data_IF_452929137006
#
_entry.id   IF_452929137006
#
_cell.length_a   1.000
_cell.length_b   1.000
_cell.length_c   1.000
_cell.angle_alpha   90.00
_cell.angle_beta   90.00
_cell.angle_gamma   90.00
#
_symmetry.space_group_name_H-M   'P 1'
#
loop_
_entity.id
_entity.type
_entity.pdbx_description
1 polymer ?
#
# COMPACT_ATOMS: atom_id res chain seq x y z
N UNK A 1 -22.94 -30.05 25.76
CA UNK A 1 -23.82 -30.56 24.87
C UNK A 1 -24.43 -29.74 24.42
N UNK A 2 -24.97 -28.11 24.93
CA UNK A 2 -25.69 -27.64 24.39
C UNK A 2 -24.81 -26.28 23.65
N UNK A 3 -23.69 -26.11 23.74
CA UNK A 3 -22.52 -25.53 22.18
C UNK A 3 -22.78 -26.43 21.25
N UNK A 4 -22.83 -27.81 21.12
CA UNK A 4 -22.78 -28.46 20.33
C UNK A 4 -24.08 -28.18 19.30
N UNK A 5 -24.98 -28.41 19.63
CA UNK A 5 -26.10 -28.27 18.88
C UNK A 5 -26.65 -27.20 18.41
N UNK A 6 -25.90 -25.09 19.43
CA UNK A 6 -25.97 -24.63 18.62
C UNK A 6 -25.16 -24.19 17.65
N UNK A 7 -24.04 -24.44 17.57
CA UNK A 7 -23.00 -24.80 16.23
C UNK A 7 -23.19 -25.49 15.20
N UNK A 8 -24.23 -26.47 15.47
CA UNK A 8 -24.69 -27.34 14.23
C UNK A 8 -26.01 -26.66 13.58
N UNK A 9 -26.65 -26.02 14.79
CA UNK A 9 -27.54 -25.32 14.42
C UNK A 9 -26.75 -24.03 12.92
N UNK A 10 -26.05 -23.64 13.40
CA UNK A 10 -25.35 -22.37 12.71
C UNK A 10 -24.82 -22.79 11.70
N UNK A 11 -23.76 -23.87 11.76
CA UNK A 11 -23.14 -24.51 10.29
C UNK A 11 -24.05 -24.97 9.39
N UNK A 12 -25.35 -25.13 9.77
CA UNK A 12 -26.34 -25.39 8.84
C UNK A 12 -26.78 -24.27 8.25
N UNK A 13 -27.29 -23.50 9.24
CA UNK A 13 -27.42 -21.82 8.29
C UNK A 13 -26.96 -21.44 8.17
N UNK A 14 -25.06 -21.38 7.71
CA UNK A 14 -24.41 -20.77 6.70
C UNK A 14 -24.45 -20.90 5.93
N UNK A 15 -24.45 -22.85 5.51
CA UNK A 15 -24.35 -23.06 4.47
C UNK A 15 -25.64 -23.18 3.57
N UNK A 16 -26.74 -23.11 4.08
CA UNK A 16 -28.13 -22.90 3.81
C UNK A 16 -28.31 -21.47 3.09
N UNK A 17 -27.09 -20.68 3.20
CA UNK A 17 -27.61 -18.96 2.92
C UNK A 17 -26.43 -19.02 2.28
N UNK A 18 -26.17 -19.01 1.03
CA UNK A 18 -24.78 -18.26 0.18
C UNK A 18 -24.08 -17.13 0.44
N UNK A 19 -25.41 -16.15 0.88
CA UNK A 19 -24.70 -14.86 1.44
C UNK A 19 -23.68 -14.50 2.53
N UNK A 20 -23.73 -15.76 3.27
CA UNK A 20 -22.72 -16.07 4.34
C UNK A 20 -21.08 -16.28 3.78
N UNK A 21 -21.23 -17.70 2.65
CA UNK A 21 -20.00 -17.95 1.92
C UNK A 21 -19.60 -16.72 1.23
N UNK A 22 -20.53 -16.04 0.47
CA UNK A 22 -20.03 -15.15 -0.65
C UNK A 22 -18.99 -13.85 0.26
N UNK A 23 -19.85 -13.61 1.20
CA UNK A 23 -19.76 -12.27 2.06
C UNK A 23 -18.17 -12.84 2.97
N UNK A 24 -18.04 -13.52 3.30
CA UNK A 24 -16.65 -14.13 4.27
C UNK A 24 -15.71 -14.69 3.18
N UNK A 25 -15.91 -15.79 2.89
CA UNK A 25 -14.83 -16.54 1.46
C UNK A 25 -14.69 -15.73 0.30
N UNK A 26 -15.70 -15.08 -0.35
CA UNK A 26 -15.92 -14.64 -1.66
C UNK A 26 -15.39 -13.21 -1.58
N UNK A 27 -15.74 -12.46 -1.03
CA UNK A 27 -15.14 -11.11 -0.66
C UNK A 27 -13.69 -11.23 -0.16
N UNK A 28 -13.41 -12.13 0.73
CA UNK A 28 -11.63 -11.68 0.83
C UNK A 28 -10.91 -12.52 -0.25
N UNK A 29 -11.33 -14.14 -0.60
CA UNK A 29 -10.54 -13.91 -1.75
C UNK A 29 -10.62 -12.89 -3.00
N UNK A 30 -11.62 -12.43 -3.76
CA UNK A 30 -11.64 -11.75 -4.21
C UNK A 30 -10.92 -10.13 -4.08
N UNK A 31 -11.07 -9.51 -2.78
CA UNK A 31 -10.05 -8.24 -2.46
C UNK A 31 -8.25 -9.12 -2.59
N UNK A 32 -8.47 -10.17 -2.07
CA UNK A 32 -6.81 -10.81 -1.95
C UNK A 32 -6.09 -10.81 -3.31
N UNK A 33 -6.99 -11.65 -4.30
CA UNK A 33 -7.11 -11.37 -5.75
C UNK A 33 -6.22 -10.06 -6.15
N UNK A 34 -7.34 -9.06 -6.16
CA UNK A 34 -7.65 -7.80 -6.76
C UNK A 34 -6.34 -6.75 -6.23
N UNK A 35 -6.21 -6.64 -5.01
CA UNK A 35 -4.96 -6.06 -4.32
C UNK A 35 -3.85 -6.67 -4.61
N UNK A 36 -3.22 -7.69 -4.72
CA UNK A 36 -2.06 -8.39 -5.30
C UNK A 36 -2.16 -8.48 -6.66
N UNK A 37 -3.13 -7.85 -7.69
CA UNK A 37 -2.99 -7.91 -9.66
C UNK A 37 -2.51 -6.25 -9.48
N UNK A 38 -3.83 -5.78 -9.00
CA UNK A 38 -3.47 -4.32 -8.93
C UNK A 38 -1.91 -3.37 -8.59
N UNK A 39 -1.43 -4.49 -7.45
CA UNK A 39 -0.13 -4.03 -6.74
C UNK A 39 1.13 -4.44 -7.49
N UNK A 40 1.02 -5.29 -8.29
CA UNK A 40 1.64 -6.45 -8.87
C UNK A 40 2.90 -5.51 -9.08
N UNK A 41 3.17 -3.91 -9.88
CA UNK A 41 4.01 -3.42 -10.29
C UNK A 41 4.82 -2.98 -8.58
N UNK A 42 4.64 -3.18 -7.41
CA UNK A 42 4.90 -2.67 -6.68
C UNK A 42 5.15 -0.92 -6.07
N UNK A 43 5.19 -0.58 -7.18
CA UNK A 43 5.77 0.89 -7.53
C UNK A 43 4.41 1.39 -8.74
N UNK A 44 3.92 3.20 -8.21
CA UNK A 44 3.58 4.08 -9.57
C UNK A 44 4.59 3.91 -10.68
N UNK A 45 4.11 3.28 -11.86
CA UNK A 45 5.13 3.01 -12.78
C UNK A 45 4.59 4.23 -13.86
N UNK A 46 5.23 4.40 -15.07
CA UNK A 46 5.05 5.01 -16.58
C UNK A 46 3.76 6.68 -15.99
N UNK A 47 4.42 7.44 -14.53
CA UNK A 47 3.56 8.65 -14.48
C UNK A 47 4.28 9.99 -15.33
N UNK A 48 2.86 10.15 -16.19
CA UNK A 48 3.08 11.01 -17.27
C UNK A 48 3.73 12.31 -16.77
N UNK A 49 4.20 12.54 -17.45
CA UNK A 49 5.35 13.89 -16.64
C UNK A 49 6.00 15.00 -17.68
N UNK A 50 5.78 15.90 -17.46
CA UNK A 50 6.36 17.16 -18.72
C UNK A 50 7.40 17.58 -18.33
N UNK A 51 9.00 17.85 -18.90
CA UNK A 51 9.90 18.42 -18.74
C UNK A 51 10.15 19.76 -19.32
N UNK A 52 10.01 21.35 -18.63
CA UNK A 52 10.88 22.18 -18.71
C UNK A 52 11.91 22.76 -18.85
N UNK A 53 12.92 22.24 -19.73
CA UNK A 53 14.35 23.01 -19.98
C UNK A 53 14.41 24.03 -20.52
N UNK A 54 15.00 25.20 -19.41
CA UNK A 54 14.96 26.31 -19.82
C UNK A 54 16.42 26.83 -19.75
N UNK A 55 17.56 25.51 -19.55
CA UNK A 55 18.95 26.06 -19.68
C UNK A 55 19.41 25.52 -21.11
N UNK A 56 18.47 24.70 -21.57
CA UNK A 56 18.93 23.90 -23.30
C UNK A 56 20.53 23.20 -23.41
N UNK A 57 21.25 23.21 -22.49
CA UNK A 57 22.54 22.75 -22.54
C UNK A 57 22.24 21.17 -22.95
N UNK A 58 23.90 20.63 -23.10
CA UNK A 58 24.37 19.67 -23.14
C UNK A 58 23.80 18.48 -22.28
N UNK A 59 23.99 19.05 -20.92
CA UNK A 59 23.89 18.01 -19.66
C UNK A 59 22.39 18.35 -19.33
N UNK A 60 21.93 19.62 -19.37
CA UNK A 60 20.40 19.52 -19.10
C UNK A 60 19.32 18.37 -19.82
N UNK A 61 20.05 18.44 -21.34
CA UNK A 61 19.17 17.51 -22.02
C UNK A 61 19.74 16.05 -22.25
N UNK A 62 20.88 15.66 -21.04
CA UNK A 62 21.74 14.40 -20.80
C UNK A 62 20.99 14.24 -19.50
N UNK A 63 20.42 14.59 -18.75
CA UNK A 63 19.63 14.81 -17.69
C UNK A 63 18.57 13.95 -17.60
N UNK A 64 17.37 14.68 -18.97
CA UNK A 64 16.68 14.46 -19.70
C UNK A 64 16.28 12.79 -20.49
N UNK A 65 17.84 12.61 -20.98
CA UNK A 65 17.89 11.26 -21.13
C UNK A 65 17.78 10.47 -19.71
N UNK A 66 18.32 10.68 -19.02
CA UNK A 66 18.74 9.39 -17.66
C UNK A 66 16.96 9.36 -16.95
N UNK A 67 16.43 10.56 -17.24
CA UNK A 67 15.12 10.84 -16.51
C UNK A 67 14.09 9.62 -17.62
N UNK A 68 14.67 9.58 -18.91
CA UNK A 68 13.36 8.84 -19.77
C UNK A 68 13.90 7.48 -19.28
N UNK A 69 14.73 6.80 -19.12
CA UNK A 69 15.32 5.50 -18.76
C UNK A 69 14.54 4.75 -17.29
N UNK A 70 14.25 6.06 -16.40
CA UNK A 70 13.35 5.70 -15.29
C UNK A 70 11.95 5.22 -15.42
N UNK A 71 11.61 3.87 -14.98
CA UNK A 71 10.47 3.22 -14.53
C UNK A 71 9.34 4.20 -14.29
N UNK A 72 9.33 5.17 -12.90
CA UNK A 72 8.82 5.89 -12.42
C UNK A 72 7.82 7.17 -13.35
N UNK A 73 8.44 7.37 -14.63
CA UNK A 73 7.82 8.37 -15.04
C UNK A 73 8.04 8.15 -16.72
N UNK A 74 7.11 8.48 -17.60
CA UNK A 74 7.18 8.76 -19.10
C UNK A 74 7.00 10.41 -19.03
N UNK A 75 8.09 10.39 -20.05
CA UNK A 75 8.03 12.34 -20.39
C UNK A 75 7.06 12.60 -21.27
N UNK A 76 6.11 12.90 -21.26
CA UNK A 76 5.17 13.07 -22.92
C UNK A 76 5.13 14.17 -23.40
N UNK A 77 6.19 15.26 -22.61
CA UNK A 77 6.32 16.59 -23.18
C UNK A 77 7.56 16.96 -23.08
N UNK A 78 8.70 17.18 -24.04
CA UNK A 78 9.42 18.30 -23.26
C UNK A 78 9.63 19.90 -24.20
N UNK A 79 9.60 20.65 -23.36
CA UNK A 79 9.54 22.23 -23.88
C UNK A 79 10.25 23.19 -23.60
N UNK A 80 10.31 24.36 -23.78
CA UNK A 80 10.73 25.58 -23.16
C UNK A 80 9.70 26.62 -22.39
N UNK A 81 8.40 26.09 -22.38
CA UNK A 81 7.66 27.16 -21.59
C UNK A 81 6.86 26.49 -20.74
N UNK A 82 6.81 27.04 -19.63
CA UNK A 82 6.28 26.56 -18.41
C UNK A 82 4.43 26.89 -18.55
N UNK A 83 4.12 27.58 -19.62
CA UNK A 83 2.18 27.75 -19.58
C UNK A 83 2.19 26.79 -20.60
N UNK A 84 3.07 26.01 -21.31
CA UNK A 84 2.55 24.97 -22.12
C UNK A 84 2.26 23.80 -21.27
N UNK A 85 3.32 23.51 -20.69
CA UNK A 85 3.40 22.30 -19.51
C UNK A 85 2.31 22.32 -18.08
N UNK A 86 1.91 23.39 -18.08
CA UNK A 86 0.76 23.55 -16.98
C UNK A 86 -0.51 23.97 -17.80
N UNK A 87 -0.67 24.02 -19.05
CA UNK A 87 -1.93 24.14 -20.01
C UNK A 87 -2.25 22.13 -20.19
N UNK A 88 -1.10 21.73 -20.71
CA UNK A 88 -1.06 19.30 -20.71
C UNK A 88 -1.43 19.62 -19.28
N UNK A 89 -0.82 20.02 -18.15
CA UNK A 89 -1.15 19.49 -16.64
C UNK A 89 -2.95 20.06 -16.41
N UNK A 90 -3.16 20.78 -16.46
CA UNK A 90 -4.74 21.61 -16.13
C UNK A 90 -5.92 20.42 -17.26
N UNK A 91 -5.34 19.82 -18.55
CA UNK A 91 -5.79 19.10 -19.59
C UNK A 91 -5.94 17.69 -18.86
N UNK A 92 -5.41 16.89 -18.04
CA UNK A 92 -5.35 15.69 -17.25
C UNK A 92 -4.34 15.03 -18.36
N UNK A 93 -3.42 15.36 -19.15
CA UNK A 93 -2.66 14.67 -20.34
C UNK A 93 -1.17 14.55 -19.37
N UNK A 94 -0.83 14.99 -18.04
CA UNK A 94 0.14 15.22 -17.43
C UNK A 94 0.22 14.95 -15.70
N UNK A 95 0.87 14.70 -15.26
CA UNK A 95 0.52 14.56 -13.56
C UNK A 95 1.69 15.16 -12.63
N UNK A 96 2.71 15.58 -13.55
CA UNK A 96 3.78 16.20 -13.09
C UNK A 96 4.74 16.89 -14.24
N UNK A 97 5.07 18.27 -13.21
CA UNK A 97 6.19 18.88 -14.49
C UNK A 97 7.60 19.33 -13.89
N UNK A 98 8.56 18.65 -14.55
CA UNK A 98 10.16 18.89 -14.04
C UNK A 98 10.71 20.12 -15.08
N UNK A 99 10.59 21.06 -14.05
CA UNK A 99 11.96 22.31 -14.42
C UNK A 99 13.23 22.53 -13.93
N UNK A 100 13.69 22.49 -15.32
CA UNK A 100 15.18 22.68 -15.35
C UNK A 100 15.74 24.28 -15.45
N UNK A 101 16.37 24.92 -14.75
CA UNK A 101 15.76 26.50 -14.81
C UNK A 101 17.12 26.81 -15.42
N UNK A 102 17.44 28.11 -15.90
CA UNK A 102 18.00 28.75 -16.59
C UNK A 102 19.30 28.93 -15.64
N UNK A 103 20.69 28.55 -16.40
CA UNK A 103 21.84 28.44 -15.67
C UNK A 103 22.11 27.33 -14.52
N UNK A 104 21.71 25.92 -15.03
CA UNK A 104 21.86 25.37 -14.50
C UNK A 104 23.48 24.61 -14.74
N UNK A 105 23.52 24.37 -16.08
CA UNK A 105 24.98 24.34 -16.02
C UNK A 105 25.91 24.62 -15.57
N UNK A 106 26.09 26.56 -15.23
CA UNK A 106 26.65 27.91 -15.34
C UNK A 106 26.67 27.30 -13.63
N UNK A 107 25.79 26.79 -12.94
CA UNK A 107 26.01 26.42 -11.17
C UNK A 107 26.67 25.41 -10.84
N UNK A 108 26.47 24.00 -11.72
CA UNK A 108 26.95 22.86 -11.70
C UNK A 108 28.55 23.10 -11.91
N UNK A 109 29.04 24.06 -13.29
CA UNK A 109 30.23 23.81 -13.35
C UNK A 109 31.14 25.04 -11.90
N UNK A 110 30.25 25.87 -11.30
CA UNK A 110 30.63 26.47 -9.98
C UNK A 110 30.36 26.15 -9.47
N UNK A 111 30.69 24.41 -9.16
CA UNK A 111 30.06 23.82 -7.88
C UNK A 111 29.34 24.56 -6.60
N UNK A 112 28.15 25.15 -7.21
CA UNK A 112 26.88 25.69 -6.63
C UNK A 112 25.99 24.47 -6.46
N UNK A 113 24.70 24.60 -5.89
CA UNK A 113 23.85 23.57 -5.95
C UNK A 113 22.40 24.25 -6.34
N UNK A 114 22.68 23.70 -7.99
CA UNK A 114 21.18 24.08 -9.01
C UNK A 114 19.99 23.53 -8.43
N UNK A 115 18.93 24.82 -8.98
CA UNK A 115 18.19 24.08 -8.53
C UNK A 115 17.07 23.49 -9.66
N UNK A 116 16.68 22.34 -9.14
CA UNK A 116 15.39 22.11 -10.17
C UNK A 116 13.84 21.95 -9.53
N UNK A 117 12.86 22.10 -9.67
CA UNK A 117 12.05 21.92 -9.64
C UNK A 117 10.35 20.93 -9.97
N UNK A 118 9.85 20.45 -8.70
CA UNK A 118 9.17 19.31 -9.40
C UNK A 118 7.59 19.93 -9.19
N UNK A 119 6.64 20.35 -10.02
CA UNK A 119 5.34 20.24 -9.88
C UNK A 119 4.66 19.16 -9.59
N UNK A 120 3.59 18.66 -8.76
CA UNK A 120 2.86 17.37 -8.86
C UNK A 120 0.96 17.59 -8.57
N UNK A 121 0.51 17.53 -9.39
CA UNK A 121 -0.88 17.38 -9.27
C UNK A 121 -1.46 16.50 -7.77
N UNK A 122 -1.96 16.63 -6.71
CA UNK A 122 -2.54 16.26 -5.78
C UNK A 122 -3.96 14.78 -6.28
N UNK A 123 -4.06 14.53 -7.34
CA UNK A 123 -4.72 13.58 -7.68
C UNK A 123 -4.02 12.51 -7.74
N UNK A 124 -2.58 12.27 -8.14
CA UNK A 124 -1.85 11.43 -8.29
C UNK A 124 -0.47 11.48 -7.31
N UNK A 125 -0.89 11.66 -5.29
CA UNK A 125 -0.11 11.83 -4.61
C UNK A 125 0.75 10.88 -4.27
N UNK A 126 0.80 9.47 -4.56
CA UNK A 126 1.44 8.55 -4.58
C UNK A 126 2.48 7.90 -5.56
N UNK A 127 2.19 8.02 -6.58
CA UNK A 127 2.80 8.35 -7.81
C UNK A 127 4.12 8.99 -8.25
N UNK A 128 3.09 10.23 -7.25
CA UNK A 128 3.98 11.43 -7.56
C UNK A 128 5.15 11.70 -6.66
N UNK A 129 4.72 11.28 -5.26
CA UNK A 129 6.32 11.38 -4.19
C UNK A 129 7.12 9.78 -4.62
N UNK A 130 6.65 8.89 -5.46
CA UNK A 130 7.72 7.91 -5.89
C UNK A 130 8.47 8.69 -7.19
N UNK A 131 7.71 9.08 -7.54
CA UNK A 131 8.02 10.02 -9.44
C UNK A 131 9.67 10.83 -8.69
N UNK A 132 9.06 11.86 -7.69
CA UNK A 132 9.75 12.82 -7.13
C UNK A 132 10.77 12.05 -6.12
N UNK A 133 11.07 11.03 -5.52
CA UNK A 133 12.32 10.09 -4.85
C UNK A 133 13.57 9.62 -6.04
N UNK A 134 12.89 9.38 -7.39
CA UNK A 134 13.83 8.70 -7.66
C UNK A 134 13.93 9.82 -8.93
N UNK A 135 13.48 10.77 -9.20
CA UNK A 135 13.78 12.32 -10.20
C UNK A 135 15.26 12.64 -9.45
N UNK A 136 14.71 12.80 -7.80
CA UNK A 136 16.36 13.55 -6.83
C UNK A 136 17.28 12.51 -6.48
N UNK A 137 16.98 11.54 -6.89
CA UNK A 137 18.10 10.45 -6.80
C UNK A 137 18.87 10.31 -8.39
N UNK A 138 18.06 10.54 -9.22
CA UNK A 138 18.67 10.75 -10.69
C UNK A 138 19.33 11.95 -10.96
N UNK A 139 18.94 12.97 -10.07
CA UNK A 139 19.44 14.52 -10.07
C UNK A 139 20.86 14.70 -9.95
N UNK A 140 20.52 14.03 -8.08
CA UNK A 140 22.03 13.75 -7.64
C UNK A 140 22.94 13.25 -8.06
N UNK A 141 22.86 11.88 -8.48
CA UNK A 141 23.94 11.09 -9.34
C UNK A 141 24.37 11.86 -10.33
N UNK A 142 23.74 12.23 -11.50
CA UNK A 142 23.63 12.96 -12.90
C UNK A 142 24.77 14.39 -11.87
N UNK A 143 24.75 14.70 -10.94
CA UNK A 143 25.31 15.95 -10.97
C UNK A 143 26.48 15.67 -10.30
N UNK A 144 26.65 14.63 -9.75
CA UNK A 144 27.84 14.25 -8.79
C UNK A 144 28.60 13.24 -10.03
N UNK A 145 28.65 12.65 -11.01
CA UNK A 145 29.12 12.34 -12.13
C UNK A 145 30.01 13.14 -12.78
N UNK A 146 29.01 14.23 -13.29
CA UNK A 146 29.43 15.52 -13.72
C UNK A 146 30.77 16.44 -13.25
N UNK A 147 30.48 16.76 -11.87
CA UNK A 147 31.59 17.02 -10.98
C UNK A 147 32.64 16.44 -10.85
N UNK A 148 32.54 14.73 -10.79
CA UNK A 148 33.78 13.91 -11.04
C UNK A 148 34.34 14.18 -12.10
N UNK A 149 33.23 14.39 -13.41
CA UNK A 149 34.13 14.90 -14.73
C UNK A 149 35.30 15.72 -14.66
N UNK A 150 34.63 16.95 -13.91
CA UNK A 150 35.33 18.41 -14.27
C UNK A 150 36.14 18.34 -13.47
N UNK A 151 36.32 17.42 -11.95
CA UNK A 151 37.43 17.71 -11.32
C UNK A 151 38.71 16.79 -11.54
N UNK A 152 37.95 15.93 -12.07
CA UNK A 152 39.37 14.72 -13.28
C UNK A 152 39.68 15.21 -14.15
N UNK A 153 39.23 16.30 -15.11
CA UNK A 153 39.67 17.00 -16.05
C UNK A 153 40.63 17.68 -15.43
N UNK A 154 40.07 18.47 -14.52
CA UNK A 154 41.39 18.97 -13.54
C UNK A 154 42.29 18.37 -12.73
N UNK A 155 43.06 17.42 -12.83
CA UNK A 155 43.99 16.48 -12.41
C UNK A 155 44.31 15.93 -10.78
N UNK A 156 42.72 16.28 -10.60
CA UNK A 156 42.60 15.49 -9.04
C UNK A 156 42.26 13.69 -9.22
N UNK A 157 43.05 13.25 -7.72
CA UNK A 157 42.46 11.86 -7.38
C UNK A 157 41.34 11.57 -7.31
N UNK A 158 40.46 10.36 -7.52
CA UNK A 158 39.41 9.98 -7.39
C UNK A 158 39.07 10.28 -5.81
N UNK A 159 39.86 9.65 -5.20
CA UNK A 159 39.87 9.81 -3.80
C UNK A 159 39.30 11.33 -2.72
N UNK A 160 40.32 12.23 -3.75
CA UNK A 160 40.06 13.47 -3.27
C UNK A 160 38.62 14.21 -4.03
N UNK A 161 38.48 13.84 -4.83
CA UNK A 161 37.05 13.93 -5.79
C UNK A 161 35.78 13.26 -5.00
N UNK A 162 35.90 11.85 -4.49
CA UNK A 162 34.90 11.58 -3.73
C UNK A 162 34.63 12.03 -2.60
N UNK A 163 35.67 12.57 -1.34
CA UNK A 163 35.62 13.31 -0.41
C UNK A 163 34.86 14.83 -0.94
N UNK A 164 35.04 15.50 -2.13
CA UNK A 164 34.39 17.20 -2.04
C UNK A 164 33.37 17.25 -2.79
N UNK A 165 33.08 15.78 -3.38
CA UNK A 165 31.60 15.61 -4.15
C UNK A 165 30.62 15.34 -2.59
N UNK A 166 30.92 14.23 -1.95
CA UNK A 166 30.21 13.78 -0.84
C UNK A 166 31.00 13.73 0.31
N UNK A 167 31.03 14.32 1.11
CA UNK A 167 31.75 14.99 2.31
C UNK A 167 31.60 14.17 3.17
N UNK A 168 29.53 13.53 3.09
CA UNK A 168 28.95 12.41 4.03
C UNK A 168 28.14 11.88 3.16
N UNK A 169 28.80 10.43 3.72
CA UNK A 169 28.08 9.21 3.43
C UNK A 169 26.71 9.16 4.23
N UNK A 170 26.02 8.73 3.78
CA UNK A 170 24.41 8.13 4.76
C UNK A 170 24.21 6.94 4.39
N UNK A 171 24.61 6.09 5.71
CA UNK A 171 23.65 4.91 5.46
C UNK A 171 22.59 4.73 5.42
N UNK A 172 21.40 4.70 5.02
CA UNK A 172 20.33 4.47 5.42
C UNK A 172 19.79 2.69 5.35
N UNK A 173 19.39 2.08 6.35
CA UNK A 173 19.12 0.98 6.49
C UNK A 173 17.51 0.98 6.68
N UNK A 174 17.03 0.80 5.86
CA UNK A 174 15.77 0.30 5.60
C UNK A 174 15.19 -0.84 6.13
N UNK A 175 14.48 -0.95 7.18
CA UNK A 175 14.21 -1.92 8.01
C UNK A 175 12.27 -2.31 7.53
N UNK A 176 12.21 -3.05 6.67
CA UNK A 176 11.65 -4.27 6.90
C UNK A 176 10.27 -4.06 5.53
N UNK A 177 11.04 -3.08 4.31
CA UNK A 177 10.65 -2.75 3.65
C UNK A 177 11.85 -2.29 2.48
N UNK A 178 12.98 -2.89 2.47
CA UNK A 178 14.45 -2.24 1.93
C UNK A 178 14.24 -1.38 0.22
N UNK A 179 13.29 -1.96 -0.51
CA UNK A 179 13.54 -1.76 -1.71
C UNK A 179 11.71 -0.14 -1.87
N UNK A 180 11.29 0.07 -0.78
CA UNK A 180 10.36 0.86 -0.62
C UNK A 180 9.18 0.56 -1.46
N UNK A 181 8.83 -0.95 -1.24
CA UNK A 181 7.79 -1.43 -2.40
C UNK A 181 6.47 -0.84 -1.82
N UNK A 182 5.22 -0.31 -2.16
CA UNK A 182 4.25 0.33 -1.70
C UNK A 182 3.38 -0.91 -2.06
N UNK A 183 3.53 -2.28 -2.81
CA UNK A 183 2.55 -3.14 -2.32
C UNK A 183 2.40 -3.87 -1.37
N UNK A 184 3.73 -4.16 -0.46
CA UNK A 184 3.95 -4.45 0.54
C UNK A 184 3.25 -4.22 1.64
N UNK A 185 3.19 -2.61 1.95
CA UNK A 185 3.21 -1.96 2.71
C UNK A 185 1.54 -1.96 2.87
N UNK A 186 1.11 -1.60 1.69
CA UNK A 186 -0.66 -1.45 1.13
C UNK A 186 -1.30 -2.81 1.79
N UNK A 187 -1.13 -3.59 0.59
CA UNK A 187 -1.70 -5.29 0.77
C UNK A 187 -1.32 -5.86 2.11
N UNK A 188 -0.66 -5.76 3.04
CA UNK A 188 0.03 -5.93 4.20
C UNK A 188 -1.03 -5.36 5.24
N UNK A 189 -1.54 -4.63 5.25
CA UNK A 189 -2.24 -3.42 5.62
C UNK A 189 -3.41 -3.49 5.62
N UNK A 190 -4.47 -3.04 4.39
CA UNK A 190 -5.37 -3.40 3.74
C UNK A 190 -6.32 -5.10 3.88
N UNK A 191 -5.70 -6.18 3.62
CA UNK A 191 -5.73 -7.77 3.96
C UNK A 191 -6.30 -7.54 5.09
N UNK A 192 -5.61 -7.62 6.22
CA UNK A 192 -6.18 -7.99 7.72
C UNK A 192 -7.55 -6.59 7.61
N UNK A 193 -7.21 -5.50 7.50
CA UNK A 193 -8.17 -4.57 7.69
C UNK A 193 -9.57 -4.83 7.20
N UNK A 194 -9.45 -5.42 5.93
CA UNK A 194 -10.87 -5.95 5.26
C UNK A 194 -11.47 -7.37 5.99
N UNK A 195 -10.13 -8.30 6.52
CA UNK A 195 -10.89 -9.45 7.16
C UNK A 195 -11.50 -8.70 8.67
N UNK A 196 -10.86 -7.91 9.52
CA UNK A 196 -11.57 -7.35 10.61
C UNK A 196 -13.00 -6.71 10.06
N UNK A 197 -13.12 -6.41 9.05
CA UNK A 197 -14.46 -5.20 8.26
C UNK A 197 -15.37 -6.54 8.63
N UNK A 198 -15.29 -7.96 7.81
CA UNK A 198 -15.59 -9.07 7.54
C UNK A 198 -16.16 -9.54 8.47
N UNK A 199 -15.31 -9.78 10.05
CA UNK A 199 -15.60 -10.27 11.29
C UNK A 199 -16.74 -9.24 11.52
N UNK A 200 -16.07 -8.18 11.96
CA UNK A 200 -17.53 -7.39 12.22
C UNK A 200 -18.42 -7.25 11.62
N UNK A 201 -18.67 -7.42 10.54
CA UNK A 201 -20.20 -7.23 9.17
C UNK A 201 -21.27 -8.33 9.96
N UNK A 202 -20.16 -9.84 9.67
CA UNK A 202 -21.05 -11.04 9.55
C UNK A 202 -21.18 -11.58 10.60
N UNK A 203 -20.51 -11.03 12.15
CA UNK A 203 -21.01 -10.74 13.55
C UNK A 203 -22.38 -10.37 13.92
N UNK A 204 -22.41 -8.93 13.26
CA UNK A 204 -23.69 -7.87 13.64
C UNK A 204 -24.53 -8.80 12.80
N UNK A 205 -24.50 -9.57 11.33
CA UNK A 205 -25.54 -9.81 10.73
C UNK A 205 -25.79 -11.30 11.30
N UNK A 206 -25.07 -12.27 12.02
CA UNK A 206 -25.15 -13.58 12.61
C UNK A 206 -26.47 -13.22 13.44
N UNK A 207 -26.03 -12.31 14.34
CA UNK A 207 -27.03 -11.61 15.62
C UNK A 207 -28.49 -11.33 15.21
N UNK A 208 -27.96 -10.14 14.37
CA UNK A 208 -29.23 -9.22 14.26
C UNK A 208 -30.53 -10.35 13.32
N UNK A 209 -29.70 -11.27 12.79
CA UNK A 209 -30.74 -12.34 12.14
C UNK A 209 -31.74 -12.60 13.06
N UNK A 210 -31.07 -13.20 14.06
CA UNK A 210 -32.09 -14.02 15.22
C UNK A 210 -33.02 -12.89 15.84
N UNK A 211 -32.42 -11.55 15.79
CA UNK A 211 -33.53 -10.35 16.20
C UNK A 211 -34.30 -10.47 15.36
N UNK A 212 -34.24 -10.43 13.84
CA UNK A 212 -34.79 -9.60 12.77
C UNK A 212 -36.41 -10.67 13.04
N UNK A 213 -35.39 -12.12 11.90
CA UNK A 213 -36.40 -13.08 12.13
C UNK A 213 -37.50 -13.72 13.51
N UNK A 214 -37.09 -13.37 14.39
CA UNK A 214 -38.01 -13.08 15.67
C UNK A 214 -37.63 -14.72 16.37
N UNK A 215 -35.93 -15.19 16.46
CA UNK A 215 -35.92 -16.64 16.29
C UNK A 215 -34.86 -16.82 17.14
N UNK A 216 -34.39 -15.47 18.40
CA UNK A 216 -34.00 -15.30 19.32
C UNK A 216 -34.61 -16.51 20.79
N UNK A 217 -35.66 -16.76 20.85
CA UNK A 217 -36.53 -17.74 21.87
C UNK A 217 -35.64 -18.94 21.26
N UNK A 218 -35.55 -19.85 19.76
CA UNK A 218 -35.47 -20.65 19.56
C UNK A 218 -33.94 -21.13 19.84
N UNK A 219 -33.40 -19.95 19.14
CA UNK A 219 -31.45 -20.15 19.84
C UNK A 219 -30.87 -20.59 21.43
N UNK A 220 -31.59 -19.70 22.23
CA UNK A 220 -31.90 -19.65 23.69
C UNK A 220 -32.18 -20.44 24.23
N UNK A 221 -33.22 -21.74 23.78
CA UNK A 221 -33.76 -22.71 23.67
C UNK A 221 -32.81 -23.99 23.29
N UNK A 222 -32.17 -23.95 22.41
CA UNK A 222 -31.13 -24.46 22.12
C UNK A 222 -29.81 -24.84 22.87
N UNK A 223 -29.44 -23.30 23.86
CA UNK A 223 -28.43 -23.32 24.44
C UNK A 223 -29.01 -23.56 25.86
N UNK A 224 -30.11 -24.54 26.07
CA UNK A 224 -30.50 -24.57 27.48
C UNK A 224 -30.95 -23.52 28.31
N UNK A 225 -31.41 -22.15 27.64
CA UNK A 225 -31.56 -21.33 28.23
C UNK A 225 -30.00 -20.13 28.94
N UNK A 226 -29.00 -20.41 28.82
CA UNK A 226 -27.60 -20.23 29.19
C UNK A 226 -27.54 -18.96 27.97
N UNK A 227 -27.20 -17.78 28.07
CA UNK A 227 -26.90 -16.84 26.87
C UNK A 227 -25.45 -16.81 26.57
N UNK A 228 -24.40 -17.35 27.35
CA UNK A 228 -22.82 -17.06 27.09
C UNK A 228 -23.04 -18.38 26.06
N UNK A 229 -23.81 -19.60 26.69
CA UNK A 229 -23.44 -20.93 26.07
C UNK A 229 -24.09 -20.06 24.53
N UNK A 230 -24.63 -19.86 24.35
CA UNK A 230 -26.04 -19.75 22.89
C UNK A 230 -25.01 -18.91 22.50
N UNK A 231 -23.79 -17.41 22.66
CA UNK A 231 -23.17 -16.83 22.05
C UNK A 231 -21.73 -17.52 21.90
N UNK A 232 -21.37 -18.14 22.53
CA UNK A 232 -19.86 -19.06 22.47
C UNK A 232 -20.64 -19.90 20.97
N UNK A 233 -21.31 -20.65 21.26
CA UNK A 233 -21.75 -21.99 20.30
C UNK A 233 -22.15 -21.32 18.86
N UNK A 234 -22.70 -20.10 19.02
CA UNK A 234 -22.84 -19.18 17.69
C UNK A 234 -21.31 -18.73 16.81
N UNK A 235 -20.80 -18.02 17.84
CA UNK A 235 -19.55 -17.37 17.19
C UNK A 235 -18.73 -18.66 16.82
N UNK A 236 -18.31 -19.72 17.31
CA UNK A 236 -17.40 -20.74 16.89
C UNK A 236 -17.51 -21.12 15.41
N UNK A 237 -18.42 -21.51 14.70
CA UNK A 237 -18.38 -21.02 13.49
C UNK A 237 -17.53 -20.48 12.46
N UNK A 238 -18.02 -19.06 12.85
CA UNK A 238 -17.86 -17.65 12.15
C UNK A 238 -16.28 -17.68 12.47
N UNK A 239 -15.75 -17.47 13.79
CA UNK A 239 -14.28 -17.52 14.44
C UNK A 239 -13.31 -18.64 13.53
N UNK A 240 -13.87 -19.62 13.54
CA UNK A 240 -13.18 -20.93 12.69
C UNK A 240 -13.09 -20.16 11.23
N UNK A 241 -14.29 -20.10 10.60
CA UNK A 241 -13.86 -19.57 9.13
C UNK A 241 -13.14 -18.05 9.22
N UNK A 242 -13.24 -17.20 9.94
CA UNK A 242 -12.01 -16.44 10.13
C UNK A 242 -10.30 -16.74 10.13
N UNK A 243 -10.20 -17.77 10.98
CA UNK A 243 -8.97 -17.57 11.27
C UNK A 243 -8.82 -18.83 9.94
N UNK A 244 -9.24 -19.91 9.21
CA UNK A 244 -9.16 -20.07 8.29
C UNK A 244 -8.70 -19.05 6.73
N UNK A 245 -9.85 -17.93 6.87
CA UNK A 245 -9.21 -17.04 5.84
C UNK A 245 -8.13 -16.32 6.23
N UNK A 246 -7.99 -16.06 7.62
CA UNK A 246 -6.66 -15.49 7.82
C UNK A 246 -5.07 -16.02 7.54
N UNK A 247 -5.33 -16.95 8.43
CA UNK A 247 -4.30 -18.19 7.40
C UNK A 247 -3.81 -18.09 5.72
N UNK A 248 -5.43 -18.22 5.51
CA UNK A 248 -4.73 -18.29 3.93
C UNK A 248 -4.68 -17.04 3.60
N UNK A 249 -4.91 -15.91 4.31
CA UNK A 249 -4.17 -14.17 3.52
C UNK A 249 -2.46 -14.45 3.93
N UNK A 250 -2.51 -15.05 4.87
CA UNK A 250 -0.65 -15.00 5.72
C UNK A 250 -0.20 -15.98 4.77
N UNK A 251 -0.37 -17.48 4.34
CA UNK A 251 0.16 -17.93 3.28
C UNK A 251 0.64 -17.37 2.40
N UNK A 252 -0.56 -16.58 1.36
CA UNK A 252 -0.81 -15.88 0.27
C UNK A 252 0.09 -14.73 0.27
N UNK A 253 0.32 -13.98 1.18
CA UNK A 253 1.31 -12.61 1.52
C UNK A 253 2.71 -13.14 1.51
N UNK A 254 2.71 -14.22 2.59
CA UNK A 254 4.24 -14.31 2.86
C UNK A 254 4.84 -15.71 2.35
N UNK A 255 4.43 -16.42 1.96
CA UNK A 255 4.57 -17.57 1.25
C UNK A 255 4.31 -17.86 -0.57
N UNK A 256 3.67 -17.29 -0.70
CA UNK A 256 3.15 -16.79 -2.46
C UNK A 256 3.54 -15.60 -2.85
N UNK A 257 2.95 -14.70 -2.63
CA UNK A 257 3.62 -13.74 -3.07
C UNK A 257 4.72 -13.03 -2.54
N UNK A 258 6.20 -13.73 -1.52
CA UNK A 258 7.07 -13.30 -1.11
C UNK A 258 7.34 -12.02 -0.21
N UNK A 259 6.17 -11.83 0.50
CA UNK A 259 6.84 -10.32 1.23
C UNK A 259 7.33 -10.63 2.56
N UNK A 260 8.38 -9.88 2.67
CA UNK A 260 9.08 -10.03 3.58
C UNK A 260 8.65 -10.08 5.33
N UNK A 261 9.07 -10.85 5.95
CA UNK A 261 8.54 -11.21 7.06
C UNK A 261 9.81 -10.54 8.46
N UNK A 262 10.11 -9.87 9.00
CA UNK A 262 10.81 -9.29 10.13
C UNK A 262 10.53 -10.13 11.21
N UNK A 263 10.63 -11.10 11.77
CA UNK A 263 9.39 -11.45 12.65
C UNK A 263 9.38 -13.01 12.75
N UNK A 264 8.73 -13.62 14.06
CA UNK A 264 7.98 -14.70 13.94
C UNK A 264 6.74 -14.93 13.38
N UNK A 265 6.58 -15.66 12.46
CA UNK A 265 5.20 -16.08 11.57
C UNK A 265 4.46 -16.66 13.07
N UNK A 266 4.74 -17.14 13.92
CA UNK A 266 4.04 -17.72 14.97
C UNK A 266 3.61 -16.42 15.89
N UNK A 267 4.34 -15.43 16.36
CA UNK A 267 3.80 -14.09 16.77
C UNK A 267 2.13 -13.46 16.00
N UNK A 268 3.06 -13.42 14.27
CA UNK A 268 1.84 -12.71 13.66
C UNK A 268 0.73 -13.52 13.67
N UNK A 269 0.43 -14.75 13.71
CA UNK A 269 -0.58 -15.81 13.65
C UNK A 269 -1.44 -15.59 15.31
N UNK A 270 -0.45 -15.23 16.00
CA UNK A 270 -1.21 -15.07 17.38
C UNK A 270 -1.98 -13.74 17.35
N UNK A 271 -1.50 -13.08 16.64
CA UNK A 271 -1.62 -11.50 16.91
C UNK A 271 -3.05 -11.47 15.83
N UNK A 272 -3.20 -12.35 14.93
CA UNK A 272 -4.17 -12.79 14.01
C UNK A 272 -5.88 -13.02 14.70
N UNK A 273 -5.06 -14.10 15.36
CA UNK A 273 -5.92 -14.42 16.64
C UNK A 273 -6.61 -13.29 17.34
N UNK A 274 -5.87 -13.38 18.63
CA UNK A 274 -6.28 -11.80 19.10
C UNK A 274 -7.11 -11.03 18.39
N UNK A 275 -6.74 -10.35 16.93
CA UNK A 275 -7.27 -9.46 16.25
C UNK A 275 -8.73 -9.74 16.13
N UNK A 276 -8.87 -11.59 15.53
CA UNK A 276 -9.90 -11.86 15.23
C UNK A 276 -11.12 -11.66 16.08
N UNK A 277 -10.96 -12.09 17.73
CA UNK A 277 -11.66 -12.24 18.47
C UNK A 277 -12.05 -10.69 19.28
N UNK A 278 -11.44 -9.49 19.06
CA UNK A 278 -11.43 -8.19 18.81
C UNK A 278 -12.36 -7.76 18.10
N UNK A 279 -12.30 -7.94 16.57
CA UNK A 279 -13.15 -7.93 16.04
C UNK A 279 -14.10 -8.09 16.43
N UNK A 280 -14.56 -10.07 16.47
CA UNK A 280 -15.79 -10.04 16.90
C UNK A 280 -16.93 -9.48 17.93
N UNK A 281 -15.75 -9.11 19.29
CA UNK A 281 -16.03 -8.20 20.25
C UNK A 281 -16.91 -7.37 20.01
N UNK A 282 -15.83 -6.35 18.94
CA UNK A 282 -16.76 -5.33 18.24
C UNK A 282 -17.73 -5.63 17.63
N UNK A 283 -18.17 -6.34 17.26
CA UNK A 283 -19.58 -6.55 16.28
C UNK A 283 -20.65 -7.02 17.01
N UNK A 284 -20.31 -8.12 18.07
CA UNK A 284 -21.08 -7.86 19.46
C UNK A 284 -21.73 -6.90 20.37
N UNK A 285 -20.81 -6.15 20.87
CA UNK A 285 -21.04 -4.57 21.31
C UNK A 285 -21.65 -3.88 19.99
N UNK A 286 -21.25 -3.66 18.71
CA UNK A 286 -22.38 -2.90 18.02
C UNK A 286 -23.91 -3.13 17.67
N UNK A 287 -24.00 -4.44 17.51
CA UNK A 287 -25.26 -4.93 17.80
C UNK A 287 -26.23 -4.82 18.85
N UNK A 288 -25.48 -4.94 20.46
CA UNK A 288 -25.72 -4.87 21.53
C UNK A 288 -26.62 -3.53 21.54
N UNK A 289 -25.57 -2.24 21.15
CA UNK A 289 -25.54 -1.16 21.15
C UNK A 289 -26.79 -0.24 20.34
N UNK A 290 -26.71 -1.17 19.43
CA UNK A 290 -27.48 -0.44 17.55
C UNK A 290 -29.05 -1.87 17.28
N UNK A 291 -29.53 -2.54 18.08
CA UNK A 291 -30.82 -3.75 17.50
C UNK A 291 -31.26 -3.56 16.66
N UNK A 292 -31.26 -2.19 16.11
CA UNK A 292 -32.30 -2.26 15.13
C UNK A 292 -31.45 -2.29 13.47
N UNK A 293 -31.52 -3.28 12.74
CA UNK A 293 -30.80 -3.43 11.36
C UNK A 293 -32.44 -3.81 10.52
#
# INVERSE_FOLDING_TARGET
INIWRVMQRELHMMFARPLYLFASVGVMLLSTFFFLTLMRGGAAENMPVAVVDLDQTSISRRLIHEMQATPSVDIQLVTNSYPEAREAMQQGKIYGIFVIREGFYSDLVAFKRPQLDFYVTNAYTVGGNTAYKQLLTMANLTSGAFQREVLRKKGMTDDVIMHRIQPLSIEGHMVANPWGNYSVYLVSTILPGILGLVCIMLTIFAIGFELKMRTSHAWLRAAGGNYTVAMIGKLIPYTFVYLVLGIGCHLILYRYAGFPVYGSHGRLLFGMVLYIFAMEGLGITLIGLLPTL
#
